data_IF_208108706568
#
_entry.id   IF_208108706568
#
_cell.length_a   1.000
_cell.length_b   1.000
_cell.length_c   1.000
_cell.angle_alpha   90.00
_cell.angle_beta   90.00
_cell.angle_gamma   90.00
#
_symmetry.space_group_name_H-M   'P 1'
#
loop_
_entity.id
_entity.type
_entity.pdbx_description
1 polymer ?
#
# COMPACT_ATOMS: atom_id res chain seq x y z
N UNK A 1 60.69 -62.23 58.54
CA UNK A 1 61.54 -60.96 57.95
C UNK A 1 60.84 -60.24 58.03
N UNK A 2 61.25 -59.06 58.11
CA UNK A 2 61.07 -57.31 57.83
C UNK A 2 59.86 -57.02 56.82
N UNK A 3 59.15 -55.82 57.52
CA UNK A 3 59.17 -54.59 58.11
C UNK A 3 58.38 -53.83 57.37
N UNK A 4 57.60 -53.21 57.11
CA UNK A 4 57.20 -51.91 57.26
C UNK A 4 55.70 -51.42 58.03
N UNK A 5 55.40 -51.13 58.67
CA UNK A 5 55.16 -49.57 59.59
C UNK A 5 54.59 -48.85 58.32
N UNK A 6 53.15 -47.64 59.03
CA UNK A 6 52.83 -47.71 59.88
C UNK A 6 51.50 -46.86 59.74
N UNK A 7 50.50 -46.76 61.01
CA UNK A 7 49.80 -45.83 61.36
C UNK A 7 48.35 -45.08 60.25
N UNK A 8 47.21 -44.82 61.02
CA UNK A 8 46.90 -45.01 62.28
C UNK A 8 45.27 -44.38 62.15
N UNK A 9 44.75 -44.84 63.05
CA UNK A 9 43.39 -44.92 63.95
C UNK A 9 42.67 -43.54 62.99
N UNK A 10 41.03 -44.17 63.04
CA UNK A 10 40.49 -44.53 63.55
C UNK A 10 38.80 -43.77 63.87
N UNK A 11 38.08 -44.52 64.30
CA UNK A 11 36.40 -44.64 64.78
C UNK A 11 35.76 -43.27 64.36
N UNK A 12 34.72 -43.16 64.20
CA UNK A 12 33.12 -43.45 64.82
C UNK A 12 32.25 -44.09 64.04
N UNK A 13 31.11 -44.71 64.51
CA UNK A 13 30.08 -45.42 64.09
C UNK A 13 29.24 -44.44 64.14
N UNK A 14 27.73 -44.43 63.71
CA UNK A 14 26.39 -43.91 64.31
C UNK A 14 25.92 -43.68 63.10
N UNK A 15 24.73 -44.47 62.63
CA UNK A 15 22.86 -44.01 62.36
C UNK A 15 22.47 -42.93 60.67
N UNK A 16 21.77 -44.19 60.21
CA UNK A 16 20.83 -43.74 59.24
C UNK A 16 19.89 -42.24 60.04
N UNK A 17 18.92 -42.06 58.94
CA UNK A 17 19.08 -41.23 57.72
C UNK A 17 17.77 -39.88 58.08
N UNK A 18 18.18 -38.88 57.41
CA UNK A 18 17.20 -37.54 57.16
C UNK A 18 17.01 -37.24 56.16
N UNK A 19 15.68 -37.14 55.04
CA UNK A 19 15.57 -36.28 53.59
C UNK A 19 15.62 -35.35 53.81
N UNK A 20 15.63 -34.96 52.31
CA UNK A 20 15.80 -33.25 52.08
C UNK A 20 17.04 -32.82 51.71
N UNK A 21 17.16 -32.39 50.58
CA UNK A 21 17.54 -30.51 50.29
C UNK A 21 18.39 -30.78 48.86
N UNK A 22 17.44 -30.12 48.06
CA UNK A 22 17.98 -29.47 47.12
C UNK A 22 17.85 -30.05 45.70
N UNK A 23 16.47 -29.71 44.54
CA UNK A 23 16.63 -29.35 43.46
C UNK A 23 17.40 -28.12 43.20
N UNK A 24 18.79 -27.65 42.24
CA UNK A 24 19.40 -26.71 42.14
C UNK A 24 19.95 -26.96 41.26
N UNK A 25 19.93 -27.97 40.38
CA UNK A 25 20.35 -28.43 38.69
C UNK A 25 19.63 -27.66 37.48
N UNK A 26 18.55 -27.34 37.49
CA UNK A 26 17.81 -26.44 36.58
C UNK A 26 17.44 -25.51 36.09
N UNK A 27 18.23 -24.02 36.37
CA UNK A 27 18.01 -23.07 36.75
C UNK A 27 18.99 -21.94 35.64
N UNK A 28 19.93 -22.23 34.94
CA UNK A 28 20.90 -21.77 34.45
C UNK A 28 20.84 -21.63 32.66
N UNK A 29 20.33 -22.73 32.04
CA UNK A 29 20.10 -23.02 30.84
C UNK A 29 18.97 -21.90 30.00
N UNK A 30 17.89 -21.71 30.52
CA UNK A 30 17.16 -20.79 29.63
C UNK A 30 17.16 -19.71 29.48
N UNK A 31 18.14 -18.53 30.03
CA UNK A 31 18.22 -17.85 29.61
C UNK A 31 18.95 -17.15 28.87
N UNK A 32 20.10 -17.64 28.19
CA UNK A 32 20.94 -17.11 27.22
C UNK A 32 20.14 -17.17 25.90
N UNK A 33 19.36 -18.02 25.69
CA UNK A 33 18.80 -18.09 24.21
C UNK A 33 17.90 -17.31 24.32
N UNK A 34 16.97 -16.87 25.29
CA UNK A 34 15.83 -15.60 25.21
C UNK A 34 16.31 -14.23 24.90
N UNK A 35 17.77 -14.03 24.85
CA UNK A 35 18.62 -12.76 24.82
C UNK A 35 18.92 -12.90 23.17
N UNK A 36 19.28 -13.72 22.41
CA UNK A 36 20.03 -13.85 20.98
C UNK A 36 18.32 -13.73 20.32
N UNK A 37 17.47 -14.42 20.52
CA UNK A 37 16.04 -14.65 19.88
C UNK A 37 15.90 -13.25 19.88
N UNK A 38 15.80 -11.83 20.87
CA UNK A 38 15.22 -10.60 21.04
C UNK A 38 15.95 -9.56 19.88
N UNK A 39 17.50 -10.33 20.06
CA UNK A 39 17.97 -9.15 18.51
C UNK A 39 18.22 -9.42 17.02
N UNK A 40 17.42 -10.71 16.88
CA UNK A 40 17.25 -10.84 15.29
C UNK A 40 15.44 -10.39 15.30
N UNK A 41 14.90 -10.35 16.42
CA UNK A 41 13.23 -9.54 15.80
C UNK A 41 14.01 -7.87 15.92
N UNK A 42 14.63 -7.26 16.65
CA UNK A 42 14.81 -6.06 16.73
C UNK A 42 15.66 -5.56 15.07
N UNK A 43 16.24 -6.33 14.37
CA UNK A 43 16.85 -6.37 13.38
C UNK A 43 16.69 -6.55 11.90
N UNK A 44 15.25 -7.23 12.49
CA UNK A 44 14.15 -7.34 10.72
C UNK A 44 13.52 -6.18 10.67
N UNK A 45 12.92 -5.23 11.74
CA UNK A 45 12.62 -3.94 11.47
C UNK A 45 12.77 -2.86 10.97
N UNK A 46 14.72 -2.97 11.48
CA UNK A 46 15.12 -1.93 10.70
C UNK A 46 15.60 -2.37 9.22
N UNK A 47 15.56 -3.33 8.94
CA UNK A 47 15.52 -3.34 7.92
C UNK A 47 14.24 -2.95 6.48
N UNK A 48 12.85 -2.79 6.73
CA UNK A 48 11.78 -2.23 6.12
C UNK A 48 12.73 -0.60 5.83
N UNK A 49 13.39 -0.89 4.77
CA UNK A 49 13.06 0.38 3.89
C UNK A 49 12.39 1.11 3.88
N UNK A 50 12.38 2.38 4.12
CA UNK A 50 11.62 3.35 3.79
C UNK A 50 11.12 4.06 2.81
N UNK A 51 10.79 2.52 1.63
CA UNK A 51 9.73 2.84 0.47
C UNK A 51 8.74 3.24 1.17
N UNK A 52 8.60 4.54 0.52
CA UNK A 52 6.94 5.25 0.81
C UNK A 52 5.72 4.04 0.41
N UNK A 53 4.99 3.96 0.92
CA UNK A 53 3.41 3.43 1.16
C UNK A 53 2.97 3.22 0.07
N UNK A 54 2.26 1.93 -1.17
CA UNK A 54 2.04 2.22 -2.08
C UNK A 54 0.80 2.90 -2.33
N UNK A 55 0.20 3.33 -3.25
CA UNK A 55 -0.65 4.17 -3.50
C UNK A 55 -1.72 3.58 -3.15
N UNK A 56 -2.84 4.57 -2.50
CA UNK A 56 -4.32 4.31 -2.10
C UNK A 56 -5.23 4.57 -3.03
N UNK A 57 -5.96 3.48 -2.92
CA UNK A 57 -7.34 4.08 -4.20
C UNK A 57 -7.68 5.60 -3.59
N UNK A 58 -8.13 5.84 -3.00
CA UNK A 58 -8.29 7.17 -2.56
C UNK A 58 -7.16 8.43 -3.19
N UNK A 59 -6.16 8.46 -3.43
CA UNK A 59 -5.48 9.22 -3.65
C UNK A 59 -5.20 9.41 -5.31
N UNK A 60 -5.45 7.61 -6.05
CA UNK A 60 -5.88 7.65 -6.91
C UNK A 60 -6.83 8.21 -7.45
N UNK A 61 -7.95 8.18 -6.64
CA UNK A 61 -9.29 8.54 -7.07
C UNK A 61 -9.66 10.29 -7.28
N UNK A 62 -8.67 10.78 -6.37
CA UNK A 62 -8.59 12.38 -6.28
C UNK A 62 -7.54 12.94 -7.91
N UNK A 63 -6.68 12.18 -8.48
CA UNK A 63 -6.21 12.48 -9.30
C UNK A 63 -6.89 12.03 -10.70
N UNK A 64 -7.45 10.53 -10.56
CA UNK A 64 -8.71 10.89 -11.86
C UNK A 64 -9.68 11.87 -12.01
N UNK A 65 -10.07 12.55 -11.21
CA UNK A 65 -11.39 13.55 -10.42
C UNK A 65 -10.47 14.82 -11.23
N UNK A 66 -9.36 14.95 -10.53
CA UNK A 66 -8.80 16.56 -10.83
C UNK A 66 -8.43 16.17 -12.76
N UNK A 67 -8.26 15.16 -13.21
CA UNK A 67 -7.91 15.27 -14.63
C UNK A 67 -8.85 15.19 -15.35
N UNK A 68 -10.21 14.39 -14.92
CA UNK A 68 -11.26 14.82 -15.38
C UNK A 68 -11.73 16.05 -15.57
N UNK A 69 -12.13 17.10 -14.38
CA UNK A 69 -12.42 17.72 -14.09
C UNK A 69 -11.36 19.15 -14.45
N UNK A 70 -10.51 18.98 -15.05
CA UNK A 70 -9.23 19.57 -15.84
C UNK A 70 -9.68 19.17 -17.13
N UNK A 71 -9.96 18.32 -17.82
CA UNK A 71 -10.16 17.82 -19.36
C UNK A 71 -11.67 18.43 -19.83
N UNK A 72 -12.63 18.34 -18.72
CA UNK A 72 -14.10 18.21 -19.10
C UNK A 72 -14.98 19.62 -18.66
N UNK A 73 -14.21 20.20 -17.35
CA UNK A 73 -14.57 21.21 -16.71
C UNK A 73 -15.43 20.43 -15.55
N UNK A 74 -15.30 21.40 -14.33
CA UNK A 74 -15.74 20.56 -12.96
C UNK A 74 -17.55 20.05 -13.22
N UNK A 75 -17.42 18.85 -12.45
CA UNK A 75 -18.83 18.77 -12.31
C UNK A 75 -19.49 17.90 -13.28
N UNK A 76 -19.05 17.12 -14.64
CA UNK A 76 -18.82 16.59 -15.26
C UNK A 76 -19.38 15.02 -14.96
N UNK A 77 -18.74 15.08 -14.51
CA UNK A 77 -18.71 13.39 -13.87
C UNK A 77 -18.04 13.39 -12.72
N UNK A 78 -18.45 12.18 -11.69
CA UNK A 78 -17.98 11.98 -10.33
C UNK A 78 -17.13 10.68 -10.56
N UNK A 79 -16.39 10.42 -10.02
CA UNK A 79 -15.05 9.46 -9.77
C UNK A 79 -15.77 8.68 -8.27
N UNK A 80 -15.83 7.30 -8.29
CA UNK A 80 -15.60 6.63 -7.32
C UNK A 80 -15.46 4.89 -7.66
N UNK A 81 -15.61 4.43 -6.33
CA UNK A 81 -15.37 2.86 -6.02
C UNK A 81 -14.32 2.49 -7.32
N UNK A 82 -12.69 3.65 -6.82
CA UNK A 82 -11.48 3.53 -7.38
C UNK A 82 -10.91 1.76 -6.61
N UNK A 83 -10.82 1.00 -7.57
CA UNK A 83 -9.95 -0.30 -6.86
C UNK A 83 -8.35 -0.66 -7.87
N UNK A 84 -7.88 -0.61 -6.92
CA UNK A 84 -6.02 -1.07 -7.40
C UNK A 84 -6.18 -2.48 -7.29
N UNK A 85 -5.84 -3.33 -8.44
CA UNK A 85 -6.08 -4.47 -8.75
C UNK A 85 -4.51 -5.08 -9.13
N UNK A 86 -3.40 -4.18 -9.33
CA UNK A 86 -2.11 -4.51 -9.22
C UNK A 86 -0.94 -3.33 -9.09
N UNK A 87 -0.39 -3.16 -8.81
CA UNK A 87 0.51 -2.03 -8.67
C UNK A 87 1.61 -2.99 -8.58
N UNK A 88 2.88 -2.69 -9.60
CA UNK A 88 3.99 -3.05 -9.68
C UNK A 88 5.38 -1.79 -10.39
N UNK A 89 6.54 -2.69 -10.44
CA UNK A 89 7.50 -1.37 -10.53
C UNK A 89 8.18 -2.21 -12.06
N UNK A 90 8.47 -1.52 -13.23
CA UNK A 90 8.99 -2.16 -14.01
C UNK A 90 9.91 -1.06 -15.61
N UNK A 91 11.30 -1.52 -15.66
CA UNK A 91 11.89 -0.70 -16.55
C UNK A 91 11.62 0.86 -15.66
N UNK A 92 12.49 1.13 -14.52
CA UNK A 92 12.33 2.41 -13.63
C UNK A 92 11.42 3.14 -13.21
N UNK A 93 9.98 2.63 -13.81
CA UNK A 93 8.33 3.16 -13.86
C UNK A 93 7.74 2.36 -12.95
N UNK A 94 6.71 3.45 -12.40
CA UNK A 94 5.63 2.36 -11.78
C UNK A 94 4.38 2.05 -11.86
N UNK A 95 3.87 1.35 -12.43
CA UNK A 95 2.57 0.91 -12.75
C UNK A 95 1.49 0.36 -12.02
N UNK A 96 0.21 0.97 -12.21
CA UNK A 96 -0.88 0.16 -11.75
C UNK A 96 -2.10 -0.37 -12.80
N UNK A 97 -2.53 -1.28 -12.01
CA UNK A 97 -3.54 -1.75 -12.76
C UNK A 97 -5.24 -1.14 -12.28
N UNK A 98 -5.91 -0.75 -12.97
CA UNK A 98 -6.79 -0.26 -11.41
C UNK A 98 -8.82 0.00 -12.59
N UNK A 99 -9.58 -0.65 -11.27
CA UNK A 99 -10.89 -0.56 -11.86
C UNK A 99 -11.57 0.62 -11.05
N UNK A 100 -12.55 0.94 -12.23
CA UNK A 100 -13.02 2.77 -11.48
C UNK A 100 -14.70 2.58 -12.12
N UNK A 101 -15.70 3.42 -11.29
CA UNK A 101 -16.96 3.88 -11.95
C UNK A 101 -16.71 5.61 -12.21
N UNK A 102 -17.49 5.85 -13.14
CA UNK A 102 -17.95 7.48 -13.20
C UNK A 102 -19.49 7.77 -13.32
N UNK A 103 -19.78 8.31 -12.49
CA UNK A 103 -21.23 8.50 -12.53
C UNK A 103 -21.20 10.12 -13.59
N UNK A 104 -21.94 10.40 -14.19
CA UNK A 104 -22.36 11.24 -15.49
C UNK A 104 -23.38 12.46 -14.53
N UNK A 105 -22.77 14.10 -14.17
CA UNK A 105 -23.72 14.60 -13.31
C UNK A 105 -24.78 15.60 -14.10
N UNK A 106 -24.31 15.50 -14.90
CA UNK A 106 -24.71 16.35 -16.22
C UNK A 106 -25.50 15.53 -17.62
N UNK A 107 -26.52 15.71 -18.12
CA UNK A 107 -26.72 15.34 -19.67
C UNK A 107 -25.81 15.63 -20.22
N UNK A 108 -25.50 14.41 -21.46
CA UNK A 108 -25.21 15.16 -23.13
C UNK A 108 -25.37 16.67 -23.18
N UNK A 109 -26.68 16.22 -23.50
CA UNK A 109 -27.04 17.73 -23.96
C UNK A 109 -26.95 18.90 -23.02
N UNK A 110 -27.49 19.02 -21.69
CA UNK A 110 -26.51 19.85 -20.88
C UNK A 110 -24.84 20.02 -21.21
N UNK A 111 -24.07 19.61 -21.23
CA UNK A 111 -22.95 19.49 -21.51
C UNK A 111 -22.56 20.15 -22.53
N UNK A 112 -23.06 19.61 -23.46
CA UNK A 112 -22.99 20.36 -25.24
C UNK A 112 -23.39 21.86 -25.27
N UNK A 113 -24.47 22.07 -24.26
CA UNK A 113 -24.77 23.21 -24.07
C UNK A 113 -24.23 24.08 -23.49
N UNK A 114 -23.37 23.60 -22.35
CA UNK A 114 -22.27 24.13 -21.55
C UNK A 114 -21.14 24.61 -22.54
N UNK A 115 -20.30 23.77 -23.04
CA UNK A 115 -19.44 23.51 -24.22
C UNK A 115 -19.98 24.80 -24.94
N UNK A 116 -20.86 24.81 -26.01
CA UNK A 116 -21.20 25.68 -27.03
C UNK A 116 -21.48 27.55 -26.73
N UNK A 117 -21.90 27.59 -25.24
CA UNK A 117 -21.69 28.56 -24.32
C UNK A 117 -20.74 29.19 -23.75
N UNK A 118 -19.40 28.44 -23.83
CA UNK A 118 -17.99 28.95 -23.43
C UNK A 118 -17.34 29.80 -24.93
N UNK A 119 -18.06 30.98 -24.77
CA UNK A 119 -17.08 32.13 -25.77
C UNK A 119 -16.48 31.62 -27.46
N UNK A 120 -17.51 31.62 -28.59
CA UNK A 120 -17.51 32.00 -29.48
C UNK A 120 -16.72 32.88 -30.18
N UNK A 121 -15.62 32.83 -31.22
CA UNK A 121 -14.72 32.84 -31.75
C UNK A 121 -13.25 33.14 -31.25
N UNK A 122 -12.94 32.53 -29.75
CA UNK A 122 -11.58 32.42 -29.54
C UNK A 122 -10.46 30.93 -29.58
N UNK A 123 -9.68 30.96 -29.41
CA UNK A 123 -8.82 29.77 -29.49
C UNK A 123 -9.69 28.41 -28.82
N UNK A 124 -9.94 28.63 -27.73
CA UNK A 124 -10.59 27.84 -26.23
C UNK A 124 -12.29 27.69 -27.53
N UNK A 125 -12.57 28.77 -27.55
CA UNK A 125 -13.88 28.34 -28.39
C UNK A 125 -13.85 27.38 -29.51
N UNK A 126 -12.85 27.51 -30.55
CA UNK A 126 -12.18 26.07 -31.95
C UNK A 126 -12.43 25.04 -30.64
N UNK A 127 -11.43 24.86 -29.77
CA UNK A 127 -11.38 23.28 -29.03
C UNK A 127 -12.91 23.13 -28.72
N UNK A 128 -13.32 23.38 -27.81
CA UNK A 128 -15.19 23.50 -27.71
C UNK A 128 -15.83 22.96 -28.89
N UNK A 129 -15.70 23.52 -29.75
CA UNK A 129 -16.34 23.00 -31.15
C UNK A 129 -16.04 21.76 -31.62
N UNK A 130 -14.80 21.80 -31.54
CA UNK A 130 -14.17 20.03 -32.04
C UNK A 130 -14.45 18.84 -30.69
N UNK A 131 -14.59 19.85 -29.88
CA UNK A 131 -15.44 18.20 -28.41
C UNK A 131 -16.70 18.11 -28.46
N UNK A 132 -17.71 19.13 -28.78
CA UNK A 132 -18.63 18.88 -29.43
C UNK A 132 -18.79 17.97 -30.28
N UNK A 133 -18.19 18.24 -31.25
CA UNK A 133 -18.65 17.22 -32.62
C UNK A 133 -18.12 15.97 -31.99
N UNK A 134 -17.07 15.35 -31.47
CA UNK A 134 -16.51 14.40 -31.24
C UNK A 134 -17.49 13.65 -29.81
N UNK A 135 -17.96 14.54 -28.85
CA UNK A 135 -19.61 13.96 -27.93
C UNK A 135 -20.14 13.82 -28.97
N UNK A 136 -20.96 14.58 -29.86
CA UNK A 136 -21.86 14.36 -30.70
C UNK A 136 -21.89 12.96 -31.38
N UNK A 137 -20.63 13.04 -32.13
CA UNK A 137 -20.52 11.68 -32.83
C UNK A 137 -19.70 10.25 -32.17
N UNK A 138 -18.66 10.14 -30.74
CA UNK A 138 -18.54 9.12 -30.04
C UNK A 138 -19.48 8.89 -29.01
N UNK A 139 -19.71 9.58 -28.44
CA UNK A 139 -20.93 9.04 -27.46
C UNK A 139 -21.85 8.90 -27.41
N UNK A 140 -22.34 7.49 -26.79
CA UNK A 140 -23.67 7.23 -26.68
C UNK A 140 -24.28 8.54 -25.83
N UNK A 141 -25.74 8.43 -25.83
CA UNK A 141 -26.58 9.60 -25.49
C UNK A 141 -26.57 9.08 -23.72
N UNK A 142 -25.87 9.85 -23.29
CA UNK A 142 -25.73 9.57 -21.79
C UNK A 142 -26.67 10.62 -20.66
N UNK A 143 -27.37 10.22 -19.68
CA UNK A 143 -28.05 10.73 -18.84
C UNK A 143 -27.38 11.50 -17.67
N UNK A 144 -27.94 12.24 -17.10
CA UNK A 144 -28.05 12.32 -15.93
C UNK A 144 -27.80 11.41 -14.93
N UNK A 145 -26.87 10.56 -14.28
CA UNK A 145 -27.14 9.62 -12.97
C UNK A 145 -26.28 8.34 -13.01
N UNK A 146 -26.55 8.59 -14.85
CA UNK A 146 -25.55 7.12 -15.57
C UNK A 146 -24.08 6.58 -14.80
N UNK A 147 -24.04 5.40 -14.81
CA UNK A 147 -22.65 4.82 -14.47
C UNK A 147 -22.12 4.56 -15.88
N UNK A 148 -20.62 4.74 -16.06
CA UNK A 148 -19.91 3.96 -16.79
C UNK A 148 -18.33 2.89 -15.49
N UNK A 149 -18.11 2.06 -16.13
CA UNK A 149 -17.49 1.46 -16.01
C UNK A 149 -16.14 1.32 -16.18
N UNK A 150 -15.12 1.33 -16.06
CA UNK A 150 -13.84 1.41 -16.65
C UNK A 150 -13.20 -0.04 -16.15
N UNK A 151 -12.72 -1.07 -16.69
CA UNK A 151 -12.13 -2.05 -16.22
C UNK A 151 -10.62 -2.11 -16.50
N UNK A 152 -9.76 -2.85 -15.65
CA UNK A 152 -7.93 -3.02 -16.21
C UNK A 152 -7.43 -2.01 -16.71
N UNK A 153 -7.93 -0.72 -16.26
CA UNK A 153 -6.84 0.47 -16.95
C UNK A 153 -5.87 0.67 -16.51
N UNK A 154 -4.66 0.49 -16.84
CA UNK A 154 -3.40 0.53 -16.84
C UNK A 154 -3.16 2.02 -17.00
N UNK A 155 -2.07 2.50 -15.60
CA UNK A 155 -1.82 3.89 -15.51
C UNK A 155 -0.35 3.78 -15.31
N UNK A 156 0.40 4.44 -15.50
CA UNK A 156 1.78 4.86 -14.92
C UNK A 156 1.53 5.72 -14.10
N UNK A 157 2.52 5.83 -13.08
CA UNK A 157 2.56 6.53 -11.59
C UNK A 157 3.65 6.60 -11.46
N UNK A 158 4.14 8.18 -11.42
CA UNK A 158 5.86 8.67 -11.02
C UNK A 158 5.72 9.03 -9.10
N UNK A 159 6.67 8.24 -8.55
CA UNK A 159 7.30 8.26 -7.24
C UNK A 159 7.27 9.97 -7.42
N UNK A 160 6.76 10.78 -6.40
CA UNK A 160 7.60 12.15 -5.91
C UNK A 160 7.77 12.17 -4.26
N UNK A 161 8.46 13.28 -3.93
CA UNK A 161 8.17 13.88 -2.96
C UNK A 161 6.97 14.07 -2.06
N UNK A 162 5.83 14.23 -2.12
CA UNK A 162 4.64 14.82 -1.76
C UNK A 162 3.82 13.33 -1.96
N UNK A 163 4.12 12.11 -2.84
CA UNK A 163 3.17 10.85 -2.90
C UNK A 163 3.55 10.18 -4.15
N UNK A 164 2.28 9.52 -4.69
CA UNK A 164 2.29 9.08 -5.69
C UNK A 164 1.55 9.92 -6.82
N UNK A 165 1.81 10.11 -8.41
CA UNK A 165 1.16 11.03 -9.27
C UNK A 165 0.96 10.59 -10.05
N UNK A 166 -0.25 10.49 -11.13
CA UNK A 166 -0.88 9.56 -12.55
C UNK A 166 0.27 10.74 -13.38
N UNK A 167 1.05 9.98 -14.24
CA UNK A 167 1.68 10.01 -15.56
C UNK A 167 0.75 10.30 -16.05
N UNK A 168 0.45 11.66 -16.98
CA UNK A 168 -0.50 12.06 -18.05
C UNK A 168 0.09 11.56 -19.32
N UNK A 169 1.46 12.22 -19.51
CA UNK A 169 2.31 12.25 -20.44
C UNK A 169 2.92 10.87 -21.15
N UNK A 170 1.91 10.49 -21.88
CA UNK A 170 2.32 9.83 -23.10
C UNK A 170 2.52 10.32 -24.13
#
# INVERSE_FOLDING_TARGET
>A
MLNSLSNHLGKSEGSYPVAGINSVIQLIDLQKMKTLTFICITLCILLTSCSKPAPTAQDIAKQIQAITDRNNGEGYVKIFDVVINDFYQKDDAYYAIIDFKGEYLVSKTEYIERLKSEASGTAQGMLNSMMTQMIEARLNDFKKGDIEESKGQHIRILKSQNGWIIDTQN
#
